data_IF_246172581296
#
_entry.id   IF_246172581296
#
_cell.length_a   1.000
_cell.length_b   1.000
_cell.length_c   1.000
_cell.angle_alpha   90.00
_cell.angle_beta   90.00
_cell.angle_gamma   90.00
#
_symmetry.space_group_name_H-M   'P 1'
#
loop_
_entity.id
_entity.type
_entity.pdbx_description
1 polymer ?
#
# COMPACT_ATOMS: atom_id res chain seq x y z
N UNK A 1 15.69 0.42 -42.69
CA UNK A 1 16.54 -0.71 -43.50
C UNK A 1 16.81 -1.54 -42.48
N UNK A 2 16.28 -2.62 -42.06
CA UNK A 2 16.79 -4.04 -41.97
C UNK A 2 15.35 -4.70 -41.22
N UNK A 3 14.97 -5.39 -42.15
CA UNK A 3 14.03 -6.77 -41.94
C UNK A 3 14.58 -7.87 -40.77
N UNK A 4 14.25 -8.25 -40.17
CA UNK A 4 14.33 -9.41 -39.21
C UNK A 4 13.66 -10.47 -39.68
N UNK A 5 14.10 -11.63 -40.46
CA UNK A 5 12.95 -12.72 -40.74
C UNK A 5 13.10 -13.58 -39.06
N UNK A 6 11.02 -13.67 -39.39
CA UNK A 6 10.71 -14.43 -38.14
C UNK A 6 10.53 -15.46 -38.56
N UNK A 7 11.43 -16.46 -37.68
CA UNK A 7 11.63 -18.35 -38.24
C UNK A 7 9.90 -18.71 -37.62
N UNK A 8 8.81 -18.73 -38.60
CA UNK A 8 7.55 -20.23 -38.24
C UNK A 8 8.03 -21.29 -38.10
N UNK A 9 8.46 -21.90 -36.70
CA UNK A 9 8.30 -23.07 -36.37
C UNK A 9 6.81 -23.63 -36.24
N UNK A 10 6.34 -24.08 -37.74
CA UNK A 10 5.40 -24.57 -37.20
C UNK A 10 4.93 -26.11 -36.03
N UNK A 11 4.41 -26.11 -34.79
CA UNK A 11 4.37 -26.64 -34.09
C UNK A 11 2.93 -27.69 -34.73
N UNK A 12 3.53 -29.25 -34.86
CA UNK A 12 2.49 -30.40 -35.08
C UNK A 12 1.23 -30.04 -34.19
N UNK A 13 0.46 -29.70 -33.92
CA UNK A 13 -1.08 -30.01 -33.54
C UNK A 13 -1.66 -31.53 -33.43
N UNK A 14 -0.44 -32.24 -32.54
CA UNK A 14 -1.52 -33.77 -31.89
C UNK A 14 -2.52 -33.52 -31.72
N UNK A 15 -3.53 -34.11 -32.09
CA UNK A 15 -4.77 -33.74 -31.41
C UNK A 15 -4.96 -35.15 -30.14
N UNK A 16 -4.83 -34.69 -28.84
CA UNK A 16 -4.92 -35.52 -27.52
C UNK A 16 -6.15 -34.51 -26.46
N UNK A 17 -6.96 -34.99 -26.97
CA UNK A 17 -8.16 -34.52 -26.42
C UNK A 17 -8.23 -35.87 -24.85
N UNK A 18 -6.99 -35.15 -24.05
CA UNK A 18 -7.09 -35.54 -22.71
C UNK A 18 -7.98 -34.60 -21.63
N UNK A 19 -9.02 -34.88 -21.41
CA UNK A 19 -10.11 -34.20 -20.06
C UNK A 19 -8.71 -33.79 -18.98
N UNK A 20 -9.33 -32.68 -19.03
CA UNK A 20 -7.98 -32.13 -17.63
C UNK A 20 -8.32 -32.26 -16.46
N UNK A 21 -7.56 -33.60 -16.19
CA UNK A 21 -7.57 -33.68 -14.36
C UNK A 21 -7.10 -32.86 -13.74
N UNK A 22 -8.57 -32.65 -12.88
CA UNK A 22 -8.20 -31.41 -11.80
C UNK A 22 -7.54 -32.99 -11.04
N UNK A 23 -5.97 -32.43 -10.71
CA UNK A 23 -5.08 -32.83 -10.21
C UNK A 23 -5.91 -32.42 -8.36
N UNK A 24 -5.90 -32.94 -7.31
CA UNK A 24 -6.70 -32.61 -5.85
C UNK A 24 -5.24 -31.46 -5.52
N UNK A 25 -5.90 -30.37 -5.19
CA UNK A 25 -4.90 -29.16 -4.44
C UNK A 25 -3.45 -29.84 -3.27
N UNK A 26 -4.36 -31.09 -2.81
CA UNK A 26 -2.76 -31.84 -1.76
C UNK A 26 -2.04 -32.58 -2.72
N UNK A 27 -2.00 -32.96 -3.94
CA UNK A 27 -0.70 -33.57 -4.59
C UNK A 27 0.29 -32.09 -4.65
N UNK A 28 -0.05 -31.35 -4.47
CA UNK A 28 1.23 -30.24 -4.94
C UNK A 28 2.12 -29.86 -3.77
N UNK A 29 2.01 -30.77 -2.98
CA UNK A 29 2.70 -30.98 -1.31
C UNK A 29 3.71 -32.08 -1.35
N UNK A 30 4.62 -31.97 -2.75
CA UNK A 30 5.51 -32.69 -2.41
C UNK A 30 6.80 -32.09 -1.09
N UNK A 31 8.05 -33.13 -0.95
CA UNK A 31 8.66 -32.67 0.47
C UNK A 31 9.31 -31.25 -0.08
N UNK A 32 9.77 -31.03 -1.19
CA UNK A 32 10.11 -29.32 -2.16
C UNK A 32 9.69 -28.15 -2.07
N UNK A 33 8.18 -28.66 -2.11
CA UNK A 33 7.14 -27.53 -2.39
C UNK A 33 6.47 -27.50 -1.02
N UNK A 34 6.63 -27.70 -0.10
CA UNK A 34 6.14 -27.77 1.76
C UNK A 34 6.48 -25.97 1.71
N UNK A 35 7.81 -25.40 1.54
CA UNK A 35 8.31 -24.10 1.76
C UNK A 35 7.50 -23.21 0.81
N UNK A 36 6.86 -23.46 0.17
CA UNK A 36 5.26 -22.88 -0.82
C UNK A 36 4.49 -22.37 0.23
N UNK A 37 3.85 -23.06 0.83
CA UNK A 37 2.84 -22.63 2.15
C UNK A 37 3.20 -21.34 2.84
N UNK A 38 4.34 -20.85 2.54
CA UNK A 38 5.02 -19.68 3.73
C UNK A 38 4.75 -18.11 2.74
N UNK A 39 5.07 -18.66 1.64
CA UNK A 39 4.30 -17.71 0.46
C UNK A 39 2.91 -17.55 0.50
N UNK A 40 2.41 -18.71 0.03
CA UNK A 40 0.81 -18.09 0.14
C UNK A 40 -0.10 -17.98 1.37
N UNK A 41 0.76 -18.37 2.45
CA UNK A 41 0.21 -17.46 3.72
C UNK A 41 0.62 -16.01 3.81
N UNK A 42 1.60 -15.36 3.28
CA UNK A 42 2.13 -14.47 2.93
C UNK A 42 1.04 -13.42 1.87
N UNK A 43 0.76 -14.31 1.00
CA UNK A 43 -0.40 -13.90 0.13
C UNK A 43 -1.40 -13.68 0.31
N UNK A 44 -2.14 -14.58 1.19
CA UNK A 44 -3.47 -14.30 2.04
C UNK A 44 -3.36 -13.48 2.88
N UNK A 45 -2.57 -12.86 3.77
CA UNK A 45 -2.11 -11.75 4.56
C UNK A 45 -2.07 -11.02 4.34
N UNK A 46 -1.90 -10.44 2.66
CA UNK A 46 -1.98 -9.22 2.65
C UNK A 46 -2.53 -7.88 2.73
N UNK A 47 -4.24 -8.09 3.03
CA UNK A 47 -4.89 -7.22 3.27
C UNK A 47 -5.02 -7.14 4.79
N UNK A 48 -4.30 -7.70 5.67
CA UNK A 48 -4.32 -8.16 7.61
C UNK A 48 -3.52 -7.52 7.60
N UNK A 49 -3.23 -6.06 7.92
CA UNK A 49 -2.07 -5.06 8.58
C UNK A 49 -3.07 -4.38 9.37
N UNK A 50 -4.05 -4.48 9.85
CA UNK A 50 -4.30 -3.83 10.94
C UNK A 50 -4.93 -4.73 12.53
N UNK A 51 -5.00 -5.84 12.42
CA UNK A 51 -4.86 -7.08 13.11
C UNK A 51 -4.22 -6.92 14.46
N UNK A 52 -4.73 -7.35 16.00
CA UNK A 52 -3.80 -7.73 16.78
C UNK A 52 -3.52 -8.94 16.80
N UNK A 53 -3.66 -9.64 15.30
CA UNK A 53 -2.93 -10.82 15.54
C UNK A 53 -1.18 -10.88 14.86
N UNK A 54 -0.90 -10.36 14.35
CA UNK A 54 0.13 -9.46 14.19
C UNK A 54 1.43 -9.77 15.28
N UNK A 55 2.79 -9.19 14.95
CA UNK A 55 3.43 -8.95 15.67
C UNK A 55 3.18 -7.64 15.82
N UNK A 56 3.56 -6.44 17.00
CA UNK A 56 3.13 -5.39 17.28
C UNK A 56 4.03 -4.65 16.48
N UNK A 57 3.81 -3.78 16.04
CA UNK A 57 4.21 -2.46 15.21
C UNK A 57 3.34 -0.95 16.01
N UNK A 58 3.61 0.25 15.86
CA UNK A 58 2.49 0.93 16.50
C UNK A 58 1.18 1.37 15.54
N UNK A 59 1.60 0.99 14.44
CA UNK A 59 0.84 1.45 13.17
C UNK A 59 0.10 0.35 12.28
N UNK A 60 0.80 -0.62 12.54
CA UNK A 60 0.53 -1.75 11.16
C UNK A 60 1.02 -3.08 12.18
N UNK A 61 0.29 -4.24 11.61
CA UNK A 61 0.48 -5.75 11.84
C UNK A 61 1.69 -6.36 10.81
N UNK A 62 2.47 -6.92 10.63
CA UNK A 62 4.24 -6.55 9.57
C UNK A 62 3.15 -8.46 9.49
N UNK A 63 2.61 -8.98 9.13
CA UNK A 63 2.10 -10.33 9.22
C UNK A 63 2.49 -11.19 8.01
N UNK A 64 2.01 -10.24 6.76
CA UNK A 64 2.61 -10.63 5.23
C UNK A 64 4.35 -11.03 5.29
N UNK A 65 4.84 -9.32 5.27
CA UNK A 65 6.31 -9.28 5.23
C UNK A 65 7.03 -10.16 6.36
N UNK A 66 6.55 -10.66 7.18
CA UNK A 66 7.43 -11.63 8.31
C UNK A 66 7.35 -13.21 7.63
N UNK A 67 6.00 -13.23 6.84
CA UNK A 67 5.65 -14.30 6.48
C UNK A 67 6.39 -14.69 4.92
N UNK A 68 6.79 -13.65 4.48
CA UNK A 68 7.83 -13.76 3.13
C UNK A 68 9.43 -13.67 4.14
N UNK A 69 9.92 -12.90 4.89
CA UNK A 69 10.96 -13.04 5.04
C UNK A 69 11.45 -15.01 5.72
N UNK A 70 10.16 -15.71 6.39
CA UNK A 70 10.58 -16.63 6.54
C UNK A 70 10.48 -17.67 5.21
N UNK A 71 9.68 -17.09 4.00
CA UNK A 71 9.57 -17.84 2.93
C UNK A 71 11.05 -17.60 2.14
N UNK A 72 11.67 -16.62 2.94
CA UNK A 72 13.35 -16.37 1.92
C UNK A 72 14.40 -17.22 3.13
N UNK A 73 14.06 -16.97 4.28
CA UNK A 73 15.24 -17.71 5.05
C UNK A 73 14.85 -19.07 4.53
N UNK A 74 13.68 -20.13 4.64
CA UNK A 74 13.52 -21.19 4.17
C UNK A 74 14.31 -21.43 2.67
N UNK A 75 14.49 -20.16 1.72
CA UNK A 75 14.96 -20.71 0.49
C UNK A 75 16.40 -19.94 0.49
N UNK A 76 17.06 -20.66 1.05
CA UNK A 76 18.44 -19.15 1.37
C UNK A 76 18.77 -19.61 0.08
N UNK A 77 19.55 -20.41 -0.20
CA UNK A 77 20.38 -20.98 -1.31
C UNK A 77 19.80 -20.01 -2.37
N UNK A 78 18.57 -19.96 -3.02
CA UNK A 78 17.74 -19.09 -3.76
C UNK A 78 17.94 -17.68 -3.70
N UNK A 79 18.01 -17.29 -2.08
CA UNK A 79 17.84 -16.04 -1.99
C UNK A 79 19.22 -14.96 -2.15
N UNK A 80 20.26 -16.36 -2.12
CA UNK A 80 21.44 -15.53 -2.86
C UNK A 80 21.84 -15.50 -4.04
N UNK A 81 20.72 -16.07 -4.90
CA UNK A 81 20.93 -16.12 -6.76
C UNK A 81 20.01 -14.61 -6.58
N UNK A 82 18.82 -14.67 -5.91
CA UNK A 82 18.08 -13.40 -6.21
C UNK A 82 18.57 -12.57 -5.80
N UNK A 83 19.90 -11.94 -4.92
CA UNK A 83 20.21 -10.66 -4.16
C UNK A 83 21.49 -10.57 -5.40
N UNK A 84 21.86 -11.62 -5.88
CA UNK A 84 22.89 -11.34 -6.78
C UNK A 84 22.68 -10.89 -8.11
N UNK A 85 21.31 -11.40 -8.64
CA UNK A 85 20.63 -11.17 -9.88
C UNK A 85 20.03 -9.61 -9.92
N UNK A 86 19.50 -9.32 -8.52
CA UNK A 86 18.72 -8.19 -8.17
C UNK A 86 19.39 -7.00 -7.10
N UNK A 87 21.10 -7.21 -7.25
CA UNK A 87 22.37 -6.94 -6.40
C UNK A 87 21.14 -5.08 -6.20
N UNK A 88 20.90 -4.29 -7.20
CA UNK A 88 20.77 -2.71 -6.90
C UNK A 88 19.56 -2.70 -6.00
N UNK A 89 18.28 -3.19 -6.14
CA UNK A 89 17.16 -3.01 -5.36
C UNK A 89 17.84 -3.82 -4.00
N UNK A 90 18.49 -4.61 -3.57
CA UNK A 90 18.99 -5.13 -2.30
C UNK A 90 20.14 -4.44 -1.87
N UNK A 91 20.60 -3.75 -2.54
CA UNK A 91 21.62 -2.82 -1.61
C UNK A 91 21.02 -1.69 -1.08
N UNK A 92 20.03 -1.02 -1.87
CA UNK A 92 19.64 0.31 -1.35
C UNK A 92 19.26 0.65 -0.22
N UNK A 93 18.21 -0.98 0.30
CA UNK A 93 17.65 -0.20 2.08
C UNK A 93 18.62 -0.56 2.96
N UNK A 94 19.91 -1.49 2.70
CA UNK A 94 21.20 -1.10 3.02
C UNK A 94 22.22 0.18 3.06
N UNK A 95 22.07 0.45 1.90
CA UNK A 95 22.55 1.83 1.93
C UNK A 95 21.63 3.14 2.88
N UNK A 96 20.53 3.00 2.71
CA UNK A 96 19.72 3.77 3.27
C UNK A 96 20.23 3.41 5.03
N UNK A 97 20.71 2.20 5.59
CA UNK A 97 20.72 2.08 6.91
C UNK A 97 22.35 2.82 7.51
N UNK A 98 23.03 2.45 5.73
CA UNK A 98 24.65 2.98 5.82
C UNK A 98 24.48 5.07 6.06
N UNK A 99 23.99 5.53 4.99
CA UNK A 99 23.23 6.42 5.12
C UNK A 99 22.36 7.33 6.73
N UNK A 100 22.40 6.26 7.58
CA UNK A 100 21.61 7.23 8.53
C UNK A 100 22.72 7.17 9.80
N UNK A 101 23.93 6.66 9.52
CA UNK A 101 24.38 6.75 10.89
C UNK A 101 25.33 8.09 10.84
N UNK A 102 25.44 8.48 9.84
CA UNK A 102 25.97 10.66 10.36
C UNK A 102 24.67 10.96 10.94
N UNK A 103 23.56 10.92 10.22
CA UNK A 103 22.24 11.28 11.23
C UNK A 103 22.42 11.08 12.49
N UNK A 104 22.25 9.64 13.15
CA UNK A 104 22.48 8.92 14.24
C UNK A 104 23.71 9.71 14.92
N UNK A 105 24.55 9.53 14.44
CA UNK A 105 25.80 10.50 15.30
C UNK A 105 25.38 12.12 15.79
N UNK A 106 24.94 13.22 15.28
CA UNK A 106 24.56 13.69 14.57
C UNK A 106 23.57 14.31 16.28
N UNK A 107 22.59 13.36 15.94
CA UNK A 107 20.83 13.82 16.51
C UNK A 107 20.55 12.78 17.62
N UNK A 108 21.41 11.86 17.74
CA UNK A 108 20.90 10.73 18.70
C UNK A 108 19.99 9.53 17.87
N UNK A 109 19.64 8.77 18.53
CA UNK A 109 19.51 7.46 18.34
C UNK A 109 18.13 7.27 19.03
N UNK A 110 16.41 7.53 17.98
CA UNK A 110 15.84 7.48 18.38
C UNK A 110 15.22 5.42 18.42
N UNK A 111 15.65 4.71 19.31
CA UNK A 111 15.71 3.29 19.13
C UNK A 111 14.73 2.71 18.62
N UNK A 112 13.15 3.13 18.75
CA UNK A 112 12.16 2.24 18.73
C UNK A 112 11.70 2.77 17.22
N UNK A 113 11.66 4.39 17.13
CA UNK A 113 11.11 4.63 15.36
C UNK A 113 12.65 4.69 14.56
N UNK A 114 13.61 3.80 14.63
CA UNK A 114 14.85 3.56 13.82
C UNK A 114 14.61 1.73 13.67
N UNK A 115 14.18 1.49 14.68
CA UNK A 115 13.56 0.10 14.82
C UNK A 115 13.18 -0.60 14.11
N UNK A 116 11.44 0.29 13.89
CA UNK A 116 10.37 0.64 12.46
C UNK A 116 10.83 1.10 11.66
N UNK A 117 11.50 1.34 11.23
CA UNK A 117 11.95 2.19 9.68
C UNK A 117 12.91 1.27 8.85
N UNK A 118 13.80 0.39 9.93
CA UNK A 118 14.61 -0.66 9.59
C UNK A 118 13.79 -2.21 8.94
N UNK A 119 12.66 -1.96 10.53
CA UNK A 119 11.75 -3.35 10.09
C UNK A 119 10.92 -3.14 8.51
N UNK A 120 10.62 -1.80 8.61
CA UNK A 120 9.80 -1.57 7.19
C UNK A 120 10.65 -2.18 5.60
N UNK A 121 12.77 -1.71 6.22
CA UNK A 121 12.80 -1.76 4.80
C UNK A 121 13.37 -3.67 4.78
N UNK A 122 13.43 -4.37 5.96
CA UNK A 122 13.64 -5.44 5.69
C UNK A 122 12.42 -5.94 5.40
N UNK A 123 11.23 -5.52 5.57
CA UNK A 123 10.00 -6.07 4.89
C UNK A 123 10.10 -5.72 2.97
N UNK A 124 10.43 -4.99 2.99
CA UNK A 124 10.53 -4.74 1.58
C UNK A 124 11.40 -5.43 0.70
N UNK A 125 12.93 -5.62 1.65
CA UNK A 125 13.54 -6.61 1.12
C UNK A 125 13.16 -8.57 0.97
N UNK A 126 11.88 -8.50 2.08
CA UNK A 126 11.80 -9.92 2.53
C UNK A 126 11.12 -9.73 1.39
N UNK A 127 9.70 -8.86 0.59
CA UNK A 127 8.98 -9.28 -0.37
C UNK A 127 9.68 -9.05 -1.81
N UNK A 128 10.41 -8.39 -1.88
CA UNK A 128 11.45 -8.56 -3.12
C UNK A 128 12.04 -10.07 -3.21
N UNK A 129 12.39 -10.21 -2.34
CA UNK A 129 13.19 -11.60 -2.33
C UNK A 129 12.27 -12.85 -2.84
N UNK A 130 11.02 -13.09 -1.86
CA UNK A 130 10.19 -13.51 -2.20
C UNK A 130 9.69 -13.72 -3.35
N UNK A 131 9.14 -12.88 -3.76
CA UNK A 131 8.36 -12.47 -5.56
C UNK A 131 10.02 -13.05 -6.41
N UNK A 132 11.09 -12.65 -6.00
CA UNK A 132 12.17 -13.16 -6.84
C UNK A 132 12.56 -14.39 -7.10
N UNK A 133 12.42 -15.35 -5.73
CA UNK A 133 12.51 -16.61 -5.35
C UNK A 133 11.26 -17.46 -6.23
N UNK A 134 10.05 -16.77 -5.64
CA UNK A 134 9.00 -17.47 -6.24
C UNK A 134 9.17 -17.84 -7.83
N UNK A 135 8.66 -16.43 -8.22
CA UNK A 135 8.19 -16.24 -9.74
C UNK A 135 9.67 -16.60 -10.91
N UNK A 136 10.63 -16.02 -10.70
CA UNK A 136 11.87 -15.60 -11.37
C UNK A 136 12.58 -16.61 -11.23
N UNK A 137 13.32 -17.64 -10.44
CA UNK A 137 14.24 -18.49 -9.62
C UNK A 137 13.43 -19.93 -9.54
N UNK A 138 12.53 -20.02 -9.07
CA UNK A 138 11.40 -21.36 -9.09
C UNK A 138 10.56 -21.49 -9.95
N UNK A 139 9.93 -20.22 -10.50
CA UNK A 139 9.42 -20.55 -11.66
C UNK A 139 7.35 -20.99 -11.23
N UNK A 140 7.57 -20.32 -10.01
CA UNK A 140 5.72 -21.32 -9.41
C UNK A 140 5.24 -20.75 -10.07
N UNK A 141 3.80 -21.68 -10.32
CA UNK A 141 3.00 -21.12 -11.45
C UNK A 141 1.81 -20.22 -10.23
N UNK A 142 1.47 -18.67 -11.57
CA UNK A 142 1.10 -17.75 -11.04
C UNK A 142 -0.37 -17.35 -10.40
N UNK A 143 -0.92 -18.55 -10.89
CA UNK A 143 -2.58 -18.80 -11.27
C UNK A 143 -3.02 -19.00 -10.00
N UNK A 144 -2.35 -20.14 -8.99
CA UNK A 144 -2.47 -20.23 -7.37
C UNK A 144 -2.21 -18.97 -6.40
N UNK A 145 -1.25 -18.55 -6.33
CA UNK A 145 -1.26 -17.29 -5.85
C UNK A 145 -1.67 -16.19 -6.06
N UNK A 146 -2.45 -15.69 -7.14
CA UNK A 146 -3.29 -15.24 -7.63
C UNK A 146 -4.92 -15.40 -7.43
N UNK A 147 -5.17 -16.80 -7.38
CA UNK A 147 -6.38 -16.74 -6.83
C UNK A 147 -6.77 -16.85 -5.35
N UNK A 148 -5.41 -17.25 -4.50
CA UNK A 148 -5.34 -16.92 -3.24
C UNK A 148 -5.81 -14.93 -3.05
N UNK A 149 -4.49 -14.50 -3.27
CA UNK A 149 -4.85 -13.09 -3.56
C UNK A 149 -5.72 -12.59 -3.64
N UNK A 150 -6.84 -12.49 -4.60
CA UNK A 150 -8.29 -12.38 -4.97
C UNK A 150 -9.06 -12.77 -4.23
N UNK A 151 -9.08 -14.24 -3.43
CA UNK A 151 -9.99 -14.89 -1.94
C UNK A 151 -10.25 -13.69 -1.10
N UNK A 152 -8.42 -13.49 -0.35
CA UNK A 152 -8.26 -12.91 0.62
C UNK A 152 -9.03 -11.30 0.66
N UNK A 153 -8.52 -10.69 -0.76
CA UNK A 153 -9.25 -9.29 -0.90
C UNK A 153 -10.95 -9.53 -0.75
N UNK A 154 -11.55 -10.50 -1.52
CA UNK A 154 -13.12 -10.71 -1.14
C UNK A 154 -13.38 -10.99 0.43
N UNK A 155 -12.50 -12.16 1.19
CA UNK A 155 -12.77 -12.09 2.76
C UNK A 155 -12.60 -10.78 3.25
N UNK A 156 -11.44 -9.95 2.64
CA UNK A 156 -11.60 -8.79 3.66
C UNK A 156 -12.97 -7.66 3.48
N UNK A 157 -13.01 -8.02 2.42
CA UNK A 157 -14.68 -7.11 1.72
C UNK A 157 -16.00 -7.81 2.59
N UNK A 158 -15.53 -8.68 2.65
CA UNK A 158 -16.97 -9.18 3.33
C UNK A 158 -16.73 -9.00 4.93
N UNK A 159 -15.37 -8.86 5.21
CA UNK A 159 -15.13 -8.33 6.96
C UNK A 159 -15.61 -7.10 6.71
N UNK A 160 -15.51 -6.23 5.91
CA UNK A 160 -15.97 -4.60 5.85
C UNK A 160 -17.40 -4.62 5.89
N UNK A 161 -18.17 -5.57 5.01
CA UNK A 161 -19.16 -5.63 5.12
C UNK A 161 -20.03 -6.00 6.47
N UNK A 162 -19.61 -6.82 7.08
CA UNK A 162 -19.65 -7.11 8.77
C UNK A 162 -19.64 -6.19 9.45
N UNK A 163 -18.29 -5.15 9.59
CA UNK A 163 -18.29 -4.61 10.63
C UNK A 163 -19.15 -2.95 10.17
N UNK A 164 -19.54 -2.74 8.88
CA UNK A 164 -20.75 -1.78 8.41
C UNK A 164 -22.23 -1.90 8.63
N UNK A 165 -22.71 -3.45 9.01
CA UNK A 165 -23.58 -3.52 9.25
C UNK A 165 -23.72 -3.32 10.89
N UNK A 166 -22.61 -4.00 11.57
CA UNK A 166 -22.67 -3.90 12.97
C UNK A 166 -22.59 -2.28 13.53
N UNK A 167 -22.14 -1.46 12.88
CA UNK A 167 -22.45 0.06 12.91
C UNK A 167 -23.45 0.03 12.93
N UNK A 168 -23.98 0.52 12.01
CA UNK A 168 -25.69 0.72 11.14
C UNK A 168 -26.91 0.37 11.83
N UNK A 169 -26.32 -0.95 12.31
CA UNK A 169 -27.55 -1.50 13.41
C UNK A 169 -27.40 -2.07 14.64
N UNK A 170 -26.28 -1.37 15.08
CA UNK A 170 -25.41 -1.20 16.64
C UNK A 170 -25.91 -2.45 17.15
N UNK A 171 -24.77 -3.40 16.36
CA UNK A 171 -25.16 -4.81 16.97
C UNK A 171 -23.82 -4.48 17.97
N UNK A 172 -24.14 -3.43 19.34
CA UNK A 172 -23.15 -3.93 20.04
C UNK A 172 -21.73 -4.59 20.39
N UNK A 173 -22.27 -6.44 19.99
CA UNK A 173 -21.05 -7.47 20.69
C UNK A 173 -20.22 -7.67 20.03
N UNK A 174 -20.96 -7.42 18.68
CA UNK A 174 -20.42 -7.63 16.75
C UNK A 174 -19.34 -6.58 16.82
N UNK A 175 -19.59 -5.40 17.06
CA UNK A 175 -18.92 -3.72 16.94
C UNK A 175 -17.61 -4.26 17.98
N UNK A 176 -18.14 -4.81 19.22
CA UNK A 176 -16.99 -4.47 20.55
C UNK A 176 -15.92 -5.74 19.61
N UNK A 177 -16.59 -7.00 19.28
CA UNK A 177 -15.32 -8.07 18.84
C UNK A 177 -14.47 -7.07 17.65
N UNK A 178 -14.92 -6.67 16.90
CA UNK A 178 -14.16 -6.22 15.73
C UNK A 178 -13.49 -4.72 16.64
N UNK A 179 -13.61 -4.00 17.13
CA UNK A 179 -12.57 -3.25 17.66
C UNK A 179 -11.72 -3.99 18.55
N UNK A 180 -12.35 -5.00 19.57
CA UNK A 180 -10.93 -5.76 19.99
C UNK A 180 -9.88 -6.58 18.62
N UNK A 181 -10.69 -6.95 17.73
CA UNK A 181 -10.04 -7.35 16.88
C UNK A 181 -8.72 -6.66 16.20
N UNK A 182 -8.75 -5.22 16.25
CA UNK A 182 -8.14 -4.09 15.29
C UNK A 182 -7.36 -3.31 16.08
N UNK A 183 -6.36 -3.19 15.61
CA UNK A 183 -5.09 -2.23 16.57
C UNK A 183 -6.04 -0.62 16.70
N UNK A 184 -5.84 -0.27 15.55
CA UNK A 184 -6.54 1.03 15.68
C UNK A 184 -8.16 0.85 15.66
N UNK A 185 -8.67 1.59 16.52
CA UNK A 185 -10.46 1.20 16.48
C UNK A 185 -11.43 2.16 15.94
N UNK A 186 -11.63 1.85 14.40
CA UNK A 186 -12.38 2.77 13.59
C UNK A 186 -13.62 3.05 13.56
N UNK A 187 -14.19 1.37 14.14
CA UNK A 187 -15.30 1.00 14.74
C UNK A 187 -15.78 1.73 15.38
N UNK A 188 -15.56 1.95 16.74
CA UNK A 188 -16.03 2.73 17.60
C UNK A 188 -15.84 4.14 17.54
N UNK A 189 -17.37 4.37 17.89
CA UNK A 189 -17.66 5.89 17.55
C UNK A 189 -16.70 6.94 18.55
N UNK A 190 -16.81 6.53 19.67
CA UNK A 190 -15.68 7.15 20.58
C UNK A 190 -13.72 7.60 20.30
N UNK A 191 -14.07 7.02 19.51
CA UNK A 191 -12.46 6.60 18.93
C UNK A 191 -11.55 7.92 18.25
N UNK A 192 -10.39 8.45 18.82
CA UNK A 192 -9.68 9.29 18.73
C UNK A 192 -9.31 9.62 17.43
N UNK A 193 -9.53 8.78 16.62
CA UNK A 193 -8.83 8.45 15.00
C UNK A 193 -10.44 8.47 14.32
N UNK A 194 -11.48 9.30 14.75
CA UNK A 194 -12.73 9.36 13.55
C UNK A 194 -13.38 7.98 13.95
N UNK A 195 -14.32 7.38 14.62
CA UNK A 195 -14.67 6.26 14.68
C UNK A 195 -15.96 6.41 13.63
N UNK A 196 -17.16 4.97 14.24
CA UNK A 196 -18.03 5.23 13.30
C UNK A 196 -17.89 4.59 12.04
N UNK A 197 -17.00 3.74 11.28
CA UNK A 197 -16.76 3.27 10.38
C UNK A 197 -16.10 1.87 9.71
N UNK A 198 -16.17 1.69 9.07
CA UNK A 198 -15.72 0.31 8.82
C UNK A 198 -14.10 0.39 7.90
N UNK A 199 -13.04 -0.23 8.58
CA UNK A 199 -11.72 -0.31 8.29
C UNK A 199 -11.55 -1.34 7.43
N UNK A 200 -12.04 -2.97 7.35
CA UNK A 200 -11.96 -4.01 6.97
C UNK A 200 -10.92 -4.44 7.86
N UNK A 201 -9.74 -4.69 7.00
CA UNK A 201 -9.23 -5.79 8.02
C UNK A 201 -7.74 -4.99 8.04
N UNK A 202 -7.81 -3.57 7.65
CA UNK A 202 -6.35 -2.62 7.31
C UNK A 202 -5.94 -1.70 8.63
N UNK A 203 -5.24 -1.48 8.67
CA UNK A 203 -4.38 -1.01 9.88
C UNK A 203 -5.36 1.19 9.81
N UNK A 204 -5.45 1.37 8.47
CA UNK A 204 -6.21 2.68 8.12
C UNK A 204 -7.09 2.64 7.52
N UNK A 205 -8.37 3.09 7.36
CA UNK A 205 -9.04 3.05 6.17
C UNK A 205 -8.43 3.45 4.89
N UNK A 206 -7.60 4.40 5.19
CA UNK A 206 -7.06 5.02 4.04
C UNK A 206 -5.95 3.71 3.84
N UNK A 207 -5.51 2.85 3.55
CA UNK A 207 -4.93 1.92 3.40
C UNK A 207 -5.77 0.91 2.20
N UNK A 208 -6.86 0.77 2.05
CA UNK A 208 -7.72 0.31 1.13
C UNK A 208 -7.42 1.01 -0.42
N UNK A 209 -7.12 2.47 -0.52
CA UNK A 209 -6.84 3.05 -1.85
C UNK A 209 -5.72 2.58 -2.21
N UNK A 210 -4.74 2.30 -1.06
CA UNK A 210 -3.10 2.27 -1.42
C UNK A 210 -3.22 0.38 -2.09
N UNK A 211 -4.14 -0.45 -1.34
CA UNK A 211 -4.27 -1.55 -1.65
C UNK A 211 -4.96 -2.04 -2.69
N UNK A 212 -6.10 -1.08 -3.50
CA UNK A 212 -6.63 -0.87 -4.39
C UNK A 212 -5.48 -0.80 -5.75
N UNK A 213 -5.02 0.30 -5.97
CA UNK A 213 -4.55 0.90 -6.54
C UNK A 213 -3.42 0.79 -6.77
N UNK A 214 -2.52 0.49 -5.72
CA UNK A 214 -0.79 0.34 -5.45
C UNK A 214 -0.75 -1.06 -5.87
N UNK A 215 -1.75 -2.05 -5.66
CA UNK A 215 -1.28 -3.67 -5.70
C UNK A 215 -2.40 -3.86 -6.78
N UNK A 216 -3.20 -4.22 -6.26
CA UNK A 216 -4.49 -5.05 -7.62
C UNK A 216 -4.57 -4.20 -8.83
N UNK A 217 -4.47 -3.14 -9.13
CA UNK A 217 -4.58 -2.30 -10.44
C UNK A 217 -3.41 -2.45 -11.14
N UNK A 218 -1.86 -1.97 -10.85
CA UNK A 218 -0.83 -2.88 -11.66
C UNK A 218 -1.63 -4.03 -11.75
N UNK A 219 -1.50 -5.07 -10.78
CA UNK A 219 -1.53 -6.75 -11.33
C UNK A 219 -2.38 -6.56 -12.17
N UNK A 220 -4.17 -5.75 -12.43
CA UNK A 220 -4.88 -6.20 -13.21
C UNK A 220 -4.18 -5.97 -14.82
N UNK A 221 -3.17 -4.82 -14.82
CA UNK A 221 -2.76 -4.43 -15.76
C UNK A 221 -2.00 -5.21 -16.50
N UNK A 222 -0.93 -6.54 -15.88
CA UNK A 222 -0.13 -7.21 -15.90
C UNK A 222 -0.94 -8.59 -16.58
N UNK A 223 -1.96 -8.51 -16.19
CA UNK A 223 -2.88 -9.99 -16.47
C UNK A 223 -3.64 -9.91 -17.67
N UNK A 224 -3.80 -8.10 -17.94
CA UNK A 224 -4.10 -7.90 -18.89
C UNK A 224 -3.98 -8.30 -20.58
N UNK A 225 -2.36 -8.50 -20.63
CA UNK A 225 -1.77 -9.26 -21.19
C UNK A 225 -1.24 -10.71 -21.13
N UNK A 226 -1.64 -11.46 -20.34
CA UNK A 226 -1.37 -12.74 -20.01
C UNK A 226 -2.67 -13.71 -19.68
N UNK A 227 -3.62 -13.03 -18.84
CA UNK A 227 -5.05 -13.84 -18.86
C UNK A 227 -5.91 -12.73 -18.60
N UNK A 228 -7.03 -13.06 -19.87
CA UNK A 228 -8.12 -11.74 -19.73
C UNK A 228 -9.18 -12.37 -18.76
N UNK A 229 -9.24 -13.81 -18.09
CA UNK A 229 -10.17 -14.48 -17.64
C UNK A 229 -9.71 -13.50 -15.65
N UNK A 230 -8.43 -13.84 -15.19
CA UNK A 230 -7.92 -13.09 -14.45
C UNK A 230 -7.93 -11.59 -14.14
N UNK A 231 -8.13 -10.84 -15.46
CA UNK A 231 -7.40 -9.62 -15.45
C UNK A 231 -9.54 -8.55 -15.37
N UNK A 232 -10.27 -9.34 -15.74
CA UNK A 232 -11.43 -9.46 -15.57
C UNK A 232 -12.02 -9.57 -13.79
N UNK A 233 -11.52 -10.51 -13.34
CA UNK A 233 -11.66 -10.87 -12.11
C UNK A 233 -11.04 -10.03 -10.84
N UNK A 234 -9.86 -9.21 -11.49
CA UNK A 234 -9.72 -8.34 -10.26
C UNK A 234 -9.80 -6.66 -10.92
N UNK A 235 -10.15 -6.54 -11.76
CA UNK A 235 -10.95 -5.70 -12.59
C UNK A 235 -12.81 -5.40 -11.36
N UNK A 236 -13.21 -6.46 -11.70
CA UNK A 236 -14.54 -6.60 -10.64
C UNK A 236 -14.43 -6.43 -9.25
N UNK A 237 -13.16 -7.06 -8.67
CA UNK A 237 -12.88 -6.79 -7.25
C UNK A 237 -12.56 -5.58 -6.84
N UNK A 238 -12.09 -4.75 -7.74
CA UNK A 238 -11.08 -3.25 -7.36
C UNK A 238 -12.35 -2.58 -7.74
N UNK A 239 -13.60 -2.82 -8.57
CA UNK A 239 -14.58 -1.78 -8.81
C UNK A 239 -15.53 -2.45 -8.16
N UNK A 240 -15.95 -3.39 -7.68
CA UNK A 240 -16.85 -3.90 -6.48
C UNK A 240 -16.14 -3.13 -4.90
N UNK A 241 -15.17 -3.48 -4.56
CA UNK A 241 -14.27 -2.87 -3.32
C UNK A 241 -14.16 -1.54 -3.53
N UNK A 242 -14.08 -0.47 -4.65
CA UNK A 242 -13.94 0.47 -4.18
C UNK A 242 -15.39 1.58 -4.20
N UNK A 243 -16.36 0.78 -4.94
CA UNK A 243 -17.86 1.48 -5.03
C UNK A 243 -18.46 0.94 -3.74
N UNK A 244 -18.11 -0.20 -3.07
CA UNK A 244 -18.53 -1.00 -1.74
C UNK A 244 -17.68 0.02 -0.61
N UNK A 245 -16.90 0.19 -0.60
CA UNK A 245 -16.06 1.22 0.28
C UNK A 245 -16.61 3.04 0.40
N UNK A 246 -16.73 3.26 -0.98
CA UNK A 246 -17.38 4.66 -0.53
C UNK A 246 -19.19 4.41 -0.04
N UNK A 247 -19.68 3.76 -0.18
CA UNK A 247 -20.46 3.80 -0.27
C UNK A 247 -20.78 3.02 1.51
N UNK A 248 -20.16 2.63 1.93
CA UNK A 248 -19.99 2.47 3.41
C UNK A 248 -18.95 3.33 4.26
N UNK A 249 -18.80 4.67 3.49
CA UNK A 249 -17.98 6.04 3.91
C UNK A 249 -16.86 5.03 4.92
N UNK A 250 -16.15 4.05 4.19
CA UNK A 250 -14.81 3.99 5.23
C UNK A 250 -13.68 4.44 5.06
N UNK A 251 -13.96 5.58 4.32
CA UNK A 251 -12.77 7.27 4.12
C UNK A 251 -13.01 7.74 2.55
N UNK A 252 -12.57 9.11 3.14
CA UNK A 252 -12.39 9.88 2.06
C UNK A 252 -10.85 9.40 1.23
N UNK A 253 -10.19 9.26 1.41
CA UNK A 253 -9.63 9.55 0.43
C UNK A 253 -9.28 7.75 -0.39
N UNK A 254 -10.23 7.20 -0.41
CA UNK A 254 -10.75 6.22 -1.46
C UNK A 254 -11.58 6.52 -2.71
N UNK A 255 -11.72 8.26 -2.54
CA UNK A 255 -12.72 8.76 -3.42
C UNK A 255 -11.16 9.14 -4.05
N UNK A 256 -10.79 10.02 -3.52
CA UNK A 256 -9.07 10.69 -4.39
C UNK A 256 -8.45 9.49 -4.61
N UNK A 257 -8.57 8.71 -4.46
CA UNK A 257 -6.97 7.46 -5.20
C UNK A 257 -8.09 7.27 -6.12
N UNK A 258 -9.23 6.83 -6.15
CA UNK A 258 -10.35 6.36 -7.07
C UNK A 258 -9.93 7.07 -8.31
N UNK A 259 -10.04 8.44 -8.16
CA UNK A 259 -9.98 9.66 -9.32
C UNK A 259 -8.85 9.27 -9.52
N UNK A 260 -8.01 9.92 -9.20
CA UNK A 260 -6.74 9.98 -9.19
C UNK A 260 -6.21 8.47 -10.20
N UNK A 261 -6.45 7.11 -10.01
CA UNK A 261 -6.41 5.55 -10.97
C UNK A 261 -7.65 5.53 -12.15
N UNK A 262 -8.26 6.39 -11.86
CA UNK A 262 -9.31 6.89 -13.03
C UNK A 262 -8.44 7.63 -14.12
N UNK A 263 -8.06 8.61 -14.21
CA UNK A 263 -7.40 9.73 -14.00
C UNK A 263 -5.85 9.02 -14.90
N UNK A 264 -5.26 8.37 -14.56
CA UNK A 264 -4.40 7.95 -15.40
C UNK A 264 -4.21 6.69 -15.91
N UNK A 265 -5.58 5.66 -15.74
CA UNK A 265 -6.20 4.74 -16.27
C UNK A 265 -6.62 5.07 -17.74
N UNK A 266 -7.43 6.46 -17.96
CA UNK A 266 -7.86 7.32 -19.32
C UNK A 266 -6.77 7.47 -19.70
N UNK A 267 -5.76 8.36 -18.96
CA UNK A 267 -4.49 9.39 -19.75
C UNK A 267 -3.69 7.58 -20.40
N UNK A 268 -3.31 6.33 -19.67
CA UNK A 268 -2.52 5.36 -20.10
C UNK A 268 -3.20 4.68 -21.45
N UNK A 269 -4.42 4.18 -21.24
CA UNK A 269 -5.62 3.38 -22.48
C UNK A 269 -5.66 4.18 -23.34
N UNK A 270 -6.04 5.44 -23.52
CA UNK A 270 -6.43 6.11 -24.90
C UNK A 270 -5.08 6.30 -25.70
N UNK A 271 -5.74 6.05 -27.03
CA UNK A 271 -4.61 7.13 -28.26
C UNK A 271 -4.58 8.07 -28.10
N UNK A 272 -3.80 9.03 -28.00
CA UNK A 272 -4.06 10.43 -28.54
C UNK A 272 -3.96 10.88 -29.40
N UNK A 273 -3.16 9.59 -30.39
CA UNK A 273 -2.64 10.40 -31.88
C UNK A 273 -4.28 10.29 -32.89
N UNK A 274 -5.11 9.26 -32.00
CA UNK A 274 -6.34 9.12 -32.95
C UNK A 274 -6.91 10.63 -32.54
N UNK A 275 -8.05 11.30 -33.77
CA UNK A 275 -8.73 12.23 -33.18
C UNK A 275 -9.75 11.44 -32.41
N UNK A 276 -10.44 10.75 -32.80
CA UNK A 276 -11.82 9.87 -32.04
C UNK A 276 -11.79 9.26 -30.92
N UNK A 277 -10.46 8.75 -30.34
CA UNK A 277 -10.35 8.29 -29.34
C UNK A 277 -9.52 9.66 -28.65
N UNK A 278 -8.99 10.36 -28.99
CA UNK A 278 -8.47 11.70 -28.20
C UNK A 278 -9.73 12.63 -27.33
N UNK A 279 -10.83 12.63 -28.59
CA UNK A 279 -11.71 13.30 -27.93
C UNK A 279 -12.98 12.78 -27.21
N UNK A 280 -12.98 10.91 -27.42
CA UNK A 280 -13.72 10.32 -26.36
C UNK A 280 -12.51 10.63 -24.75
N UNK A 281 -11.11 10.09 -25.23
CA UNK A 281 -10.61 9.77 -23.66
C UNK A 281 -10.95 12.04 -22.95
N UNK A 282 -10.51 12.68 -23.66
CA UNK A 282 -11.06 14.04 -23.10
C UNK A 282 -12.40 14.06 -22.15
N UNK A 283 -13.67 13.62 -23.10
CA UNK A 283 -14.88 13.27 -22.32
C UNK A 283 -14.96 12.67 -20.95
N UNK A 284 -14.12 11.63 -20.84
CA UNK A 284 -13.68 10.92 -19.72
C UNK A 284 -12.61 11.57 -19.29
N UNK A 285 -11.98 12.09 -18.85
CA UNK A 285 -11.36 13.28 -18.53
C UNK A 285 -12.46 14.25 -17.82
N UNK A 286 -12.95 15.10 -18.32
CA UNK A 286 -13.85 15.44 -18.14
C UNK A 286 -14.82 15.17 -16.60
N UNK A 287 -15.66 13.56 -17.21
CA UNK A 287 -17.06 12.89 -16.01
C UNK A 287 -15.89 12.68 -14.70
N UNK A 288 -14.79 12.34 -15.10
CA UNK A 288 -13.93 11.63 -13.64
C UNK A 288 -13.21 12.72 -12.92
N UNK A 289 -12.95 14.22 -13.75
CA UNK A 289 -12.93 15.64 -12.66
C UNK A 289 -14.25 15.83 -11.89
N UNK A 290 -15.64 15.85 -12.64
CA UNK A 290 -16.99 15.96 -12.25
C UNK A 290 -17.33 14.92 -11.53
N UNK A 291 -16.99 13.88 -11.07
CA UNK A 291 -17.19 12.58 -10.33
C UNK A 291 -16.22 12.70 -9.16
N UNK A 292 -14.94 13.65 -9.14
CA UNK A 292 -14.25 14.15 -8.07
C UNK A 292 -15.12 15.07 -7.68
N UNK A 293 -15.25 16.35 -8.09
CA UNK A 293 -16.45 17.56 -7.67
C UNK A 293 -17.25 17.12 -7.12
N UNK A 294 -18.06 16.06 -7.10
CA UNK A 294 -19.24 15.57 -6.61
C UNK A 294 -18.91 14.99 -5.43
N UNK A 295 -17.57 13.82 -5.44
CA UNK A 295 -16.95 13.39 -4.55
C UNK A 295 -16.78 14.30 -3.48
N UNK A 296 -16.59 15.69 -3.59
CA UNK A 296 -15.99 16.69 -2.69
C UNK A 296 -17.43 18.05 -1.97
N UNK A 297 -17.93 17.56 -2.53
CA UNK A 297 -18.96 18.24 -2.12
C UNK A 297 -19.96 17.14 -1.30
N UNK A 298 -19.74 16.31 -1.55
CA UNK A 298 -20.87 14.48 -0.84
C UNK A 298 -20.27 14.35 0.21
N UNK A 299 -18.78 14.44 0.68
CA UNK A 299 -18.17 14.45 1.85
C UNK A 299 -17.74 15.33 2.61
N UNK A 300 -18.68 15.91 3.96
CA UNK A 300 -18.03 16.82 4.85
C UNK A 300 -16.72 17.19 4.53
N UNK A 301 -15.54 16.06 4.86
CA UNK A 301 -14.62 16.11 5.19
C UNK A 301 -13.53 16.82 4.01
N UNK A 302 -14.25 16.57 2.57
CA UNK A 302 -13.53 17.05 1.71
C UNK A 302 -14.06 18.27 1.15
N UNK A 303 -14.83 18.53 1.92
CA UNK A 303 -15.40 19.92 1.66
C UNK A 303 -14.93 21.38 2.35
N UNK A 304 -14.89 20.79 3.60
CA UNK A 304 -13.73 21.13 4.43
C UNK A 304 -12.74 21.53 4.06
N UNK A 305 -11.89 20.64 3.74
CA UNK A 305 -10.23 20.88 3.19
C UNK A 305 -10.30 21.79 1.74
N UNK A 306 -12.08 21.48 1.13
CA UNK A 306 -12.28 22.53 -0.15
C UNK A 306 -12.20 24.52 0.28
N UNK A 307 -13.10 24.35 1.59
CA UNK A 307 -13.71 25.75 2.02
C UNK A 307 -12.34 25.80 2.90
N UNK A 308 -11.24 25.58 3.84
CA UNK A 308 -11.05 25.65 5.08
C UNK A 308 -9.06 25.59 4.29
N UNK A 309 -8.63 24.72 3.14
CA UNK A 309 -7.32 24.22 2.68
C UNK A 309 -6.45 23.37 3.68
N UNK A 310 -5.30 23.53 3.95
CA UNK A 310 -4.68 22.53 4.90
C UNK A 310 -5.55 22.24 6.41
N UNK A 311 -5.97 23.34 6.64
CA UNK A 311 -6.58 23.21 8.48
C UNK A 311 -8.05 22.69 7.69
N UNK A 312 -8.41 22.51 7.07
CA UNK A 312 -9.73 21.62 7.18
C UNK A 312 -10.42 20.61 7.07
N UNK A 313 -8.77 19.68 7.58
CA UNK A 313 -8.57 18.08 8.09
C UNK A 313 -7.38 18.25 8.64
N UNK A 314 -7.39 17.91 10.20
CA UNK A 314 -5.94 17.59 10.82
C UNK A 314 -5.04 16.31 9.95
N UNK A 315 -5.41 15.00 9.48
CA UNK A 315 -4.79 14.71 8.58
C UNK A 315 -3.88 14.87 7.87
N UNK A 316 -4.89 15.76 6.71
CA UNK A 316 -4.18 16.29 5.69
C UNK A 316 -3.39 17.02 5.99
N UNK A 317 -3.67 18.52 6.76
CA UNK A 317 -2.64 19.11 7.06
C UNK A 317 -1.31 18.75 7.86
N UNK A 318 -1.62 17.55 8.68
CA UNK A 318 -0.63 16.75 9.24
C UNK A 318 0.76 15.94 8.28
N UNK A 319 -0.12 15.87 6.84
CA UNK A 319 0.43 15.29 5.91
C UNK A 319 1.54 15.95 5.14
N UNK A 320 1.11 17.10 4.92
CA UNK A 320 1.67 18.10 4.22
C UNK A 320 2.97 18.81 5.10
N UNK A 321 2.72 18.94 6.41
CA UNK A 321 3.92 20.00 7.17
C UNK A 321 4.77 18.50 7.56
N UNK A 322 4.42 17.12 7.63
CA UNK A 322 5.27 16.17 7.57
C UNK A 322 6.28 15.80 6.35
N UNK A 323 5.64 16.54 5.33
CA UNK A 323 6.41 16.73 3.75
C UNK A 323 7.04 17.94 3.90
N UNK A 324 6.81 18.75 4.53
CA UNK A 324 7.51 19.90 4.00
C UNK A 324 8.29 20.45 5.01
N UNK A 325 7.94 19.66 6.07
CA UNK A 325 8.77 20.23 7.39
C UNK A 325 10.28 19.71 7.07
N UNK A 326 10.75 18.54 6.79
CA UNK A 326 11.51 17.66 7.03
C UNK A 326 12.39 18.28 5.68
N UNK A 327 11.34 18.77 4.45
CA UNK A 327 12.79 19.35 3.37
C UNK A 327 13.14 20.60 4.02
N UNK A 328 12.61 21.11 4.54
CA UNK A 328 12.76 22.51 5.00
C UNK A 328 14.09 22.58 6.00
N UNK A 329 14.14 21.36 6.62
CA UNK A 329 15.17 20.56 7.61
C UNK A 329 16.42 20.18 7.14
N UNK A 330 16.48 20.08 5.88
CA UNK A 330 17.40 19.78 4.91
C UNK A 330 18.03 20.97 4.26
N UNK A 331 17.48 21.90 4.41
CA UNK A 331 18.30 23.27 4.09
C UNK A 331 18.42 23.91 5.42
N UNK A 332 18.56 23.88 6.68
CA UNK A 332 18.94 24.23 7.71
C UNK A 332 20.07 22.70 7.81
N UNK A 333 20.30 22.35 7.74
CA UNK A 333 21.33 21.19 7.68
C UNK A 333 21.91 20.44 6.33
N UNK A 334 22.74 21.14 5.03
CA UNK A 334 22.55 21.05 4.14
C UNK A 334 23.71 19.67 3.76
N UNK A 335 23.94 19.09 4.38
CA UNK A 335 24.92 17.91 4.29
C UNK A 335 23.97 16.75 4.64
N UNK A 336 22.54 17.08 5.28
CA UNK A 336 20.97 15.82 5.52
C UNK A 336 20.72 15.70 3.92
N UNK A 337 20.86 16.41 3.11
CA UNK A 337 20.82 15.97 1.76
C UNK A 337 21.34 14.73 0.92
N UNK A 338 22.14 14.51 1.15
CA UNK A 338 22.95 13.03 1.23
C UNK A 338 22.78 11.94 2.26
N UNK A 339 22.42 12.49 3.29
CA UNK A 339 22.75 11.09 4.62
C UNK A 339 21.56 11.07 5.36
N UNK A 340 20.62 11.97 4.72
CA UNK A 340 19.21 12.21 5.23
C UNK A 340 19.67 12.25 7.12
N UNK A 341 18.13 13.03 7.84
CA UNK A 341 18.73 12.64 9.56
C UNK A 341 19.21 11.64 10.21
N UNK A 342 18.96 10.41 9.58
CA UNK A 342 18.77 9.08 10.14
C UNK A 342 17.53 8.39 10.09
N UNK A 343 17.22 6.67 10.09
CA UNK A 343 16.62 5.96 10.22
C UNK A 343 15.95 6.64 11.21
N UNK A 344 14.30 7.17 11.62
CA UNK A 344 13.76 7.45 12.84
C UNK A 344 13.81 8.47 13.25
N UNK A 345 14.42 9.34 12.99
CA UNK A 345 14.76 10.39 13.02
C UNK A 345 13.98 11.95 12.61
N UNK A 346 12.60 11.21 11.85
CA UNK A 346 11.63 12.20 11.44
C UNK A 346 11.87 13.82 12.21
N UNK A 347 11.23 13.51 13.26
CA UNK A 347 10.91 14.44 14.36
C UNK A 347 12.19 15.71 14.42
N UNK A 348 13.54 15.37 14.56
CA UNK A 348 14.36 16.19 14.21
C UNK A 348 14.34 16.82 13.07
N UNK A 349 13.96 16.17 12.17
CA UNK A 349 14.07 17.10 10.80
C UNK A 349 12.86 17.88 10.57
N UNK A 350 11.94 17.66 10.89
CA UNK A 350 10.46 18.62 11.26
C UNK A 350 11.26 19.91 12.22
N UNK A 351 11.49 19.29 13.25
CA UNK A 351 12.10 20.77 14.40
C UNK A 351 12.45 21.12 13.51
N UNK A 352 13.68 21.25 13.06
CA UNK A 352 14.76 21.46 12.36
C UNK A 352 14.28 22.80 11.15
N UNK A 353 13.28 21.97 10.39
CA UNK A 353 12.47 22.90 9.36
C UNK A 353 11.68 24.06 9.81
N UNK A 354 10.94 23.31 10.87
CA UNK A 354 10.02 24.44 11.24
C UNK A 354 10.70 25.79 11.88
N UNK A 355 11.85 25.50 12.62
CA UNK A 355 12.84 26.45 13.09
C UNK A 355 13.79 27.58 11.99
N UNK A 356 13.78 26.88 11.09
CA UNK A 356 14.36 27.30 9.76
C UNK A 356 13.66 27.98 9.07
N UNK A 357 12.35 27.52 8.30
CA UNK A 357 11.46 27.83 7.72
C UNK A 357 10.07 28.79 8.54
N UNK A 358 10.33 29.11 9.70
CA UNK A 358 8.78 29.33 10.35
C UNK A 358 8.10 30.31 9.81
N UNK A 359 8.88 31.26 9.26
CA UNK A 359 8.38 32.53 8.62
C UNK A 359 7.83 32.27 7.07
N UNK A 360 8.42 31.71 5.98
CA UNK A 360 7.94 30.74 5.04
C UNK A 360 6.98 30.46 5.38
N UNK A 361 6.71 29.31 6.22
CA UNK A 361 5.62 28.35 6.68
C UNK A 361 4.36 29.36 6.67
N UNK A 362 4.91 30.36 8.13
CA UNK A 362 3.48 31.11 8.56
C UNK A 362 3.20 32.56 7.49
N UNK A 363 4.14 32.86 6.18
CA UNK A 363 3.72 33.25 5.21
C UNK A 363 2.55 32.86 4.08
N UNK A 364 3.06 31.13 4.24
CA UNK A 364 1.78 30.21 3.14
C UNK A 364 0.47 29.64 4.67
N UNK A 365 0.15 30.87 5.42
CA UNK A 365 -0.90 30.34 6.86
C UNK A 365 -0.88 28.78 6.86
N UNK A 366 0.24 28.70 6.88
CA UNK A 366 0.61 27.30 7.74
C UNK A 366 1.18 27.57 9.32
N UNK A 367 1.11 26.99 10.15
CA UNK A 367 1.13 27.43 11.62
C UNK A 367 2.22 26.47 12.17
N UNK A 368 3.88 26.91 12.05
CA UNK A 368 4.51 25.53 12.26
C UNK A 368 4.44 24.89 13.45
N UNK A 369 4.36 25.93 14.71
CA UNK A 369 4.10 25.01 15.88
C UNK A 369 3.06 23.93 16.24
N UNK A 370 2.10 23.84 15.27
CA UNK A 370 1.04 22.99 15.00
C UNK A 370 1.30 21.88 14.63
N UNK A 371 2.66 21.56 13.72
CA UNK A 371 3.35 20.50 13.19
C UNK A 371 4.47 20.15 13.84
N UNK A 372 5.54 20.85 14.23
CA UNK A 372 5.72 20.55 15.96
C UNK A 372 5.24 19.53 16.96
N UNK A 373 3.68 20.38 17.48
CA UNK A 373 3.08 19.74 18.24
C UNK A 373 2.95 18.22 18.38
N UNK A 374 2.11 18.03 16.56
CA UNK A 374 1.56 16.56 16.43
C UNK A 374 2.81 15.67 15.86
N UNK A 375 4.60 16.04 15.29
CA UNK A 375 5.27 15.30 15.34
C UNK A 375 5.89 14.54 17.13
N UNK A 376 5.71 15.54 17.88
CA UNK A 376 6.27 15.20 19.42
C UNK A 376 4.98 14.31 19.81
N UNK A 377 3.71 14.69 19.42
CA UNK A 377 2.93 13.80 19.81
C UNK A 377 2.87 12.14 19.15
N UNK A 378 3.42 12.30 17.78
CA UNK A 378 3.55 10.62 17.39
C UNK A 378 4.70 10.55 18.32
N UNK A 379 5.78 10.74 18.79
CA UNK A 379 7.35 10.46 19.31
C UNK A 379 6.45 10.10 20.53
N UNK A 380 5.79 10.45 21.23
CA UNK A 380 5.28 10.36 22.63
C UNK A 380 4.68 8.48 22.49
N UNK A 381 4.07 8.89 21.45
CA UNK A 381 3.17 7.55 21.40
C UNK A 381 4.10 6.17 20.86
N UNK A 382 5.17 6.69 19.78
CA UNK A 382 6.52 5.49 19.37
C UNK A 382 7.25 5.03 20.97
N UNK A 383 7.22 6.22 21.96
CA UNK A 383 8.36 6.10 22.94
C UNK A 383 7.78 5.24 24.46
N UNK A 384 6.06 4.93 24.17
CA UNK A 384 5.39 4.04 24.73
C UNK A 384 5.64 2.64 24.58
#
# INVERSE_FOLDING_TARGET
MNQACVHNDTIDVGNHHGRPQCRPFLQFLTTQERNVIWLLLAIAFLPVDGTTLGLYAPFWSPISPALFAVYCLCNWRQLRIAANRYLLMFLLPVACIILSIPGWLKFGIHLNAAFMSITGLLGVLATLGAIAIAFDIKRIPWRTPLRILIASYWFSFGVGVVQWLSIHLHIKPLAGYFAHLMYRQYINESSVWGGGRPQFLFAEPSYIGMHLFGVLLPLMWLMRGRDRIYAKRLRNLIVVYAIGSVLMQAGTRIVLDSVVALLVAIIVHNSWCDKKQRVRGIAQLLGAVMLGLLGVLADSRLSSIAENGAEGDGSFFARIYQSLDPICGLLAHPWTVLTGYGAGNIINAVWAGAQHAGRLLNDLGMNGSAAVGFAVGISNHLGR
#
